data_IF_631476927863
#
_entry.id   IF_631476927863
#
_cell.length_a   1.000
_cell.length_b   1.000
_cell.length_c   1.000
_cell.angle_alpha   90.00
_cell.angle_beta   90.00
_cell.angle_gamma   90.00
#
_symmetry.space_group_name_H-M   'P 1'
#
loop_
_entity.id
_entity.type
_entity.pdbx_description
1 polymer ?
#
# COMPACT_ATOMS: atom_id res chain seq x y z
N UNK A 1 -93.60 -49.09 -83.46
CA UNK A 1 -92.30 -48.28 -84.25
C UNK A 1 -92.26 -46.62 -83.78
N UNK A 2 -91.22 -45.87 -84.15
CA UNK A 2 -89.98 -45.77 -84.55
C UNK A 2 -88.62 -45.64 -83.60
N UNK A 3 -87.79 -45.82 -83.59
CA UNK A 3 -86.48 -45.87 -82.68
C UNK A 3 -85.76 -44.43 -83.17
N UNK A 4 -86.20 -43.32 -84.16
CA UNK A 4 -86.17 -42.24 -84.13
C UNK A 4 -85.85 -40.89 -82.72
N UNK A 5 -86.90 -41.15 -81.91
CA UNK A 5 -86.77 -39.95 -81.26
C UNK A 5 -86.12 -40.00 -79.67
N UNK A 6 -85.04 -41.43 -80.03
CA UNK A 6 -84.30 -41.77 -79.02
C UNK A 6 -83.21 -41.38 -79.02
N UNK A 7 -82.97 -41.49 -80.28
CA UNK A 7 -81.30 -40.78 -80.80
C UNK A 7 -81.55 -39.29 -80.89
N UNK A 8 -82.47 -38.55 -81.31
CA UNK A 8 -82.43 -37.04 -81.35
C UNK A 8 -82.71 -36.50 -80.02
N UNK A 9 -82.97 -37.19 -78.78
CA UNK A 9 -82.64 -36.73 -77.58
C UNK A 9 -81.42 -37.25 -77.14
N UNK A 10 -80.75 -38.02 -77.69
CA UNK A 10 -79.16 -38.47 -76.74
C UNK A 10 -78.46 -37.28 -77.68
N UNK A 11 -78.05 -37.04 -78.84
CA UNK A 11 -77.41 -35.97 -79.38
C UNK A 11 -77.46 -34.49 -78.82
N UNK A 12 -78.84 -33.82 -79.16
CA UNK A 12 -79.06 -33.06 -78.13
C UNK A 12 -78.45 -32.94 -76.52
N UNK A 13 -78.68 -33.72 -75.92
CA UNK A 13 -78.07 -33.90 -75.03
C UNK A 13 -76.98 -34.10 -74.74
N UNK A 14 -75.81 -34.29 -75.59
CA UNK A 14 -74.69 -34.55 -75.79
C UNK A 14 -74.20 -33.24 -76.23
N UNK A 15 -74.54 -32.70 -77.15
CA UNK A 15 -74.64 -31.07 -77.67
C UNK A 15 -74.93 -29.78 -76.45
N UNK A 16 -75.61 -30.34 -75.91
CA UNK A 16 -75.75 -29.56 -74.17
C UNK A 16 -74.67 -29.47 -73.52
N UNK A 17 -74.23 -30.68 -73.02
CA UNK A 17 -73.06 -31.25 -72.29
C UNK A 17 -71.65 -30.66 -73.00
N UNK A 18 -71.44 -30.76 -73.94
CA UNK A 18 -70.29 -30.06 -74.63
C UNK A 18 -70.26 -28.63 -74.97
N UNK A 19 -71.24 -27.91 -75.04
CA UNK A 19 -70.98 -26.76 -74.77
C UNK A 19 -71.34 -26.14 -73.31
N UNK A 20 -71.88 -26.93 -72.93
CA UNK A 20 -71.60 -26.64 -71.29
C UNK A 20 -70.07 -26.80 -70.39
N UNK A 21 -69.65 -27.93 -71.00
CA UNK A 21 -67.74 -28.25 -70.52
C UNK A 21 -67.27 -26.82 -71.08
N UNK A 22 -67.34 -26.74 -72.60
CA UNK A 22 -66.64 -25.97 -72.93
C UNK A 22 -66.80 -24.21 -72.33
N UNK A 23 -68.14 -23.96 -71.67
CA UNK A 23 -68.39 -22.75 -71.31
C UNK A 23 -67.45 -22.58 -69.92
N UNK A 24 -68.09 -23.91 -69.33
CA UNK A 24 -67.45 -23.94 -67.81
C UNK A 24 -65.85 -23.75 -67.74
N UNK A 25 -64.88 -24.08 -68.64
CA UNK A 25 -63.61 -24.04 -69.17
C UNK A 25 -63.01 -23.04 -69.73
N UNK A 26 -63.73 -22.06 -70.30
CA UNK A 26 -63.48 -20.69 -70.78
C UNK A 26 -63.86 -19.54 -69.62
N UNK A 27 -64.83 -19.92 -68.61
CA UNK A 27 -65.27 -19.00 -67.73
C UNK A 27 -63.34 -19.28 -66.55
N UNK A 28 -63.36 -20.27 -66.51
CA UNK A 28 -62.05 -20.76 -65.81
C UNK A 28 -60.73 -20.22 -66.63
N UNK A 29 -61.05 -20.40 -67.00
CA UNK A 29 -59.45 -19.55 -67.96
C UNK A 29 -59.28 -18.08 -68.02
N UNK A 30 -60.42 -17.45 -67.98
CA UNK A 30 -60.69 -15.81 -67.76
C UNK A 30 -60.36 -15.41 -66.52
N UNK A 31 -61.01 -15.93 -65.90
CA UNK A 31 -60.45 -15.64 -63.91
C UNK A 31 -59.12 -16.05 -63.69
N UNK A 32 -58.40 -16.74 -64.21
CA UNK A 32 -57.12 -17.92 -64.02
C UNK A 32 -56.82 -16.70 -64.15
N UNK A 33 -56.49 -15.94 -65.56
CA UNK A 33 -55.96 -14.71 -65.95
C UNK A 33 -55.73 -13.23 -65.06
N UNK A 34 -56.99 -13.13 -64.62
CA UNK A 34 -57.83 -12.15 -63.83
C UNK A 34 -56.99 -12.00 -62.30
N UNK A 35 -56.38 -13.41 -61.82
CA UNK A 35 -56.07 -13.72 -61.03
C UNK A 35 -54.93 -13.51 -60.54
N UNK A 36 -54.13 -13.60 -61.96
CA UNK A 36 -52.52 -13.74 -61.78
C UNK A 36 -51.95 -11.78 -62.49
N UNK A 37 -52.98 -10.98 -62.88
CA UNK A 37 -52.72 -9.61 -63.15
C UNK A 37 -52.42 -8.93 -62.40
N UNK A 38 -53.10 -9.81 -60.59
CA UNK A 38 -53.10 -8.69 -59.59
C UNK A 38 -51.84 -8.85 -58.53
N UNK A 39 -51.17 -7.35 -59.04
CA UNK A 39 -49.86 -7.12 -58.35
C UNK A 39 -49.51 -7.58 -56.85
N UNK A 40 -48.63 -8.19 -56.33
CA UNK A 40 -48.20 -8.79 -55.27
C UNK A 40 -48.72 -8.05 -53.97
N UNK A 41 -49.25 -8.73 -53.18
CA UNK A 41 -49.32 -7.26 -51.60
C UNK A 41 -48.04 -7.26 -50.96
N UNK A 42 -48.11 -5.64 -51.26
CA UNK A 42 -46.94 -4.85 -50.51
C UNK A 42 -47.01 -5.31 -49.13
N UNK A 43 -45.77 -5.27 -48.76
CA UNK A 43 -46.08 -5.83 -46.88
C UNK A 43 -45.84 -4.47 -46.30
N UNK A 44 -46.84 -3.71 -45.55
CA UNK A 44 -46.74 -2.95 -44.38
C UNK A 44 -45.49 -2.85 -43.82
N UNK A 45 -44.40 -1.64 -43.76
CA UNK A 45 -43.07 -1.63 -43.03
C UNK A 45 -43.79 -1.37 -41.74
N UNK A 46 -43.69 -2.72 -40.93
CA UNK A 46 -43.61 -2.42 -39.10
C UNK A 46 -42.89 -1.53 -38.56
N UNK A 47 -43.23 -0.18 -38.23
CA UNK A 47 -42.19 0.34 -37.22
C UNK A 47 -41.47 -0.05 -36.21
N UNK A 48 -40.26 0.05 -36.01
CA UNK A 48 -39.24 -0.49 -35.02
C UNK A 48 -39.19 0.81 -34.45
N UNK A 49 -39.40 0.34 -32.76
CA UNK A 49 -38.74 2.05 -32.09
C UNK A 49 -37.59 2.01 -31.80
N UNK A 50 -36.29 2.67 -32.04
CA UNK A 50 -35.14 2.52 -32.35
C UNK A 50 -34.39 3.94 -31.10
N UNK A 51 -33.23 3.37 -30.67
CA UNK A 51 -33.03 4.66 -29.47
C UNK A 51 -31.53 4.79 -30.05
N UNK A 52 -31.34 6.60 -30.46
CA UNK A 52 -30.35 6.53 -30.64
C UNK A 52 -29.00 6.25 -29.43
N UNK A 53 -27.56 5.48 -29.83
CA UNK A 53 -26.56 5.25 -28.91
C UNK A 53 -25.84 6.25 -28.46
N UNK A 54 -25.75 6.52 -27.51
CA UNK A 54 -24.89 7.96 -26.33
C UNK A 54 -24.12 7.38 -26.10
N UNK A 55 -22.61 7.71 -26.35
CA UNK A 55 -21.71 7.30 -26.00
C UNK A 55 -21.53 8.70 -24.91
N UNK A 56 -20.76 7.99 -23.12
CA UNK A 56 -20.99 8.85 -22.30
C UNK A 56 -19.47 7.78 -21.50
N UNK A 57 -18.95 8.47 -20.32
CA UNK A 57 -18.40 7.59 -19.24
C UNK A 57 -19.02 6.69 -18.13
N UNK A 58 -19.08 5.97 -18.45
CA UNK A 58 -19.86 4.79 -17.36
C UNK A 58 -18.89 4.94 -15.88
N UNK A 59 -19.00 4.98 -14.79
CA UNK A 59 -17.81 4.70 -13.96
C UNK A 59 -18.36 3.02 -13.20
N UNK A 60 -18.01 2.22 -13.70
CA UNK A 60 -17.85 1.13 -13.43
C UNK A 60 -17.52 1.11 -11.38
N UNK A 61 -18.33 1.34 -10.36
CA UNK A 61 -17.67 1.53 -9.32
C UNK A 61 -18.22 -0.39 -8.62
N UNK A 62 -16.47 -0.84 -8.24
CA UNK A 62 -17.02 -2.07 -7.38
C UNK A 62 -16.85 -1.95 -5.61
N UNK A 63 -17.94 -2.40 -4.79
CA UNK A 63 -17.95 -2.11 -3.50
C UNK A 63 -16.54 -3.50 -3.12
N UNK A 64 -15.71 -3.19 -1.79
CA UNK A 64 -15.23 -4.41 -1.54
C UNK A 64 -15.24 -3.86 0.00
N UNK A 65 -14.93 -5.35 1.11
CA UNK A 65 -14.76 -5.48 2.08
C UNK A 65 -13.42 -4.63 2.55
N UNK A 66 -13.32 -4.07 2.78
CA UNK A 66 -12.03 -3.87 3.33
C UNK A 66 -11.58 -3.58 5.35
N UNK A 67 -10.41 -4.14 5.41
CA UNK A 67 -10.33 -3.52 6.95
C UNK A 67 -9.14 -2.58 6.80
N UNK A 68 -9.59 -1.52 8.00
CA UNK A 68 -8.31 -0.43 8.03
C UNK A 68 -7.74 -0.97 9.16
N UNK A 69 -6.03 -0.54 9.02
CA UNK A 69 -5.13 -0.76 9.83
C UNK A 69 -4.39 0.35 10.19
N UNK A 70 -3.88 0.57 11.08
CA UNK A 70 -2.51 1.68 11.10
C UNK A 70 -1.58 1.52 10.55
N UNK A 71 -1.34 2.57 9.17
CA UNK A 71 -0.12 2.35 8.79
C UNK A 71 1.44 2.29 9.66
N UNK A 72 1.41 2.71 10.88
CA UNK A 72 2.29 1.85 10.99
C UNK A 72 2.19 2.11 13.10
N UNK A 73 2.13 0.47 13.10
CA UNK A 73 1.95 0.78 14.92
C UNK A 73 3.22 0.51 15.59
N UNK A 74 3.36 0.86 16.68
CA UNK A 74 4.87 0.49 17.91
C UNK A 74 4.27 0.95 18.95
N UNK A 75 4.81 -0.33 19.62
CA UNK A 75 4.91 -0.38 21.33
C UNK A 75 6.00 0.48 22.19
N UNK A 76 5.97 0.98 23.07
CA UNK A 76 6.71 1.73 23.64
C UNK A 76 6.83 1.35 24.71
N UNK A 77 7.73 1.29 25.15
CA UNK A 77 8.32 0.07 26.59
C UNK A 77 9.83 0.94 27.16
N UNK A 78 9.68 0.74 28.43
CA UNK A 78 11.11 1.39 29.06
C UNK A 78 12.33 0.64 28.66
N UNK A 79 13.19 1.18 28.11
CA UNK A 79 14.81 1.02 28.02
C UNK A 79 15.61 0.47 29.05
N UNK A 80 15.08 0.68 30.43
CA UNK A 80 15.48 0.27 31.34
C UNK A 80 14.19 0.11 32.43
N UNK A 81 14.94 -0.65 33.56
CA UNK A 81 13.85 -1.01 34.97
C UNK A 81 14.35 -0.23 35.84
N UNK A 82 13.31 0.29 35.99
CA UNK A 82 13.18 1.66 37.44
C UNK A 82 11.55 1.71 37.57
N UNK A 83 11.25 2.20 38.87
CA UNK A 83 9.96 2.64 39.15
C UNK A 83 9.57 4.04 38.32
N UNK A 84 8.44 3.76 37.90
CA UNK A 84 7.42 4.75 37.17
C UNK A 84 7.30 6.12 38.41
N UNK A 85 7.44 7.47 38.06
CA UNK A 85 7.17 8.74 38.81
C UNK A 85 5.94 9.22 38.77
N UNK A 86 5.57 9.32 37.13
CA UNK A 86 4.43 9.85 36.63
C UNK A 86 4.38 9.33 35.35
N UNK A 87 3.32 10.04 34.93
CA UNK A 87 2.74 9.60 33.06
C UNK A 87 1.98 10.61 33.12
N UNK A 88 2.22 11.70 32.43
CA UNK A 88 1.83 12.65 32.28
C UNK A 88 0.64 12.72 30.81
N UNK A 89 0.93 11.66 29.63
CA UNK A 89 -0.35 11.65 28.91
C UNK A 89 -1.65 11.04 29.56
N UNK A 90 -2.75 11.42 28.75
CA UNK A 90 -3.48 10.21 29.10
C UNK A 90 -4.10 9.19 27.80
N UNK A 91 -4.85 8.07 28.10
CA UNK A 91 -5.22 7.10 27.18
C UNK A 91 -6.10 7.76 25.87
N UNK A 92 -5.47 8.02 25.07
CA UNK A 92 -6.59 8.53 23.74
C UNK A 92 -5.54 10.14 23.29
N UNK A 93 -4.45 9.82 23.88
CA UNK A 93 -3.95 11.69 23.86
C UNK A 93 -2.92 11.42 22.29
N UNK A 94 -2.71 11.74 21.95
CA UNK A 94 -1.99 12.08 20.38
C UNK A 94 -0.58 12.36 20.72
N UNK A 95 0.16 11.74 20.78
CA UNK A 95 1.88 11.72 20.82
C UNK A 95 2.03 11.69 19.64
N UNK A 96 3.29 12.81 19.46
CA UNK A 96 4.59 13.08 18.96
C UNK A 96 6.02 12.65 19.23
N UNK A 97 6.54 11.92 18.41
CA UNK A 97 8.28 12.28 18.19
C UNK A 97 9.02 12.49 19.73
N UNK A 98 9.51 11.55 20.80
CA UNK A 98 9.71 13.23 21.95
C UNK A 98 9.18 13.42 22.32
N UNK A 99 7.98 13.30 22.78
CA UNK A 99 6.93 13.85 23.73
C UNK A 99 7.11 12.53 24.80
N UNK A 100 7.52 13.32 26.45
CA UNK A 100 7.26 12.83 27.48
C UNK A 100 6.34 12.00 27.87
N UNK A 101 6.26 10.33 27.28
CA UNK A 101 4.93 9.73 27.55
C UNK A 101 5.36 8.84 29.32
N UNK A 102 6.19 9.07 29.68
CA UNK A 102 6.61 8.66 31.15
C UNK A 102 7.94 9.07 31.70
N UNK A 103 7.82 9.22 33.49
CA UNK A 103 9.05 9.63 33.92
C UNK A 103 9.59 8.47 34.94
N UNK A 104 10.85 8.17 34.54
CA UNK A 104 11.05 7.06 35.55
C UNK A 104 12.17 7.66 36.57
N UNK A 105 12.22 6.88 37.76
CA UNK A 105 13.02 7.47 38.83
C UNK A 105 14.80 7.05 38.35
N UNK A 106 15.64 7.97 38.37
CA UNK A 106 16.58 8.95 37.96
C UNK A 106 18.03 9.04 39.18
N UNK A 107 17.17 8.80 40.66
CA UNK A 107 17.97 8.76 41.45
C UNK A 107 19.74 7.90 41.20
N UNK A 108 19.36 6.77 40.96
CA UNK A 108 20.32 5.84 40.88
C UNK A 108 21.01 6.50 39.63
N UNK A 109 20.70 6.59 38.80
CA UNK A 109 21.02 6.82 37.20
C UNK A 109 22.21 8.51 37.69
N UNK A 110 21.22 9.66 38.21
CA UNK A 110 21.84 10.49 38.67
C UNK A 110 23.09 10.62 39.18
N UNK A 111 23.24 9.65 40.34
CA UNK A 111 24.41 9.33 41.33
C UNK A 111 25.52 8.43 40.34
N UNK A 112 25.54 7.52 39.58
CA UNK A 112 26.44 7.21 38.67
C UNK A 112 27.10 8.01 37.54
N UNK A 113 25.99 9.00 36.98
CA UNK A 113 26.45 9.75 36.70
C UNK A 113 27.62 11.37 37.59
N UNK A 114 27.21 11.37 38.64
CA UNK A 114 28.07 12.23 39.50
C UNK A 114 29.53 11.29 39.83
N UNK A 115 29.22 10.00 39.98
CA UNK A 115 30.32 8.86 40.50
C UNK A 115 31.35 9.46 39.51
N UNK A 116 30.91 9.22 38.13
CA UNK A 116 31.93 8.41 36.87
C UNK A 116 32.34 10.19 36.91
N UNK A 117 31.88 11.47 37.04
CA UNK A 117 32.28 12.77 36.77
C UNK A 117 33.55 13.39 37.64
N UNK A 118 33.27 12.64 38.85
CA UNK A 118 34.58 13.04 39.94
C UNK A 118 35.64 11.75 39.16
N UNK A 119 35.63 10.49 39.29
CA UNK A 119 36.68 9.65 38.60
C UNK A 119 37.40 10.22 37.00
N UNK A 120 36.53 10.61 36.47
CA UNK A 120 37.21 11.46 35.35
C UNK A 120 37.45 12.90 35.88
N UNK A 121 37.24 13.47 36.55
CA UNK A 121 37.81 14.98 37.11
C UNK A 121 39.23 14.36 37.63
N UNK A 122 39.42 13.29 38.62
CA UNK A 122 40.30 12.70 39.27
C UNK A 122 41.74 11.96 37.91
N UNK A 123 41.15 11.52 36.87
CA UNK A 123 41.57 10.98 36.29
C UNK A 123 42.49 12.32 35.12
N UNK A 124 41.69 12.77 34.52
CA UNK A 124 42.32 14.36 34.20
C UNK A 124 43.56 15.25 34.84
N UNK A 125 43.09 15.15 36.29
CA UNK A 125 44.38 15.75 37.23
C UNK A 125 45.43 14.98 36.92
N UNK A 126 45.51 13.61 37.18
CA UNK A 126 46.14 12.70 36.94
C UNK A 126 47.23 12.78 35.65
N UNK A 127 46.33 12.81 34.64
CA UNK A 127 46.75 12.75 33.29
C UNK A 127 48.46 14.06 33.02
N UNK A 128 47.32 15.62 33.99
CA UNK A 128 47.92 16.29 33.76
C UNK A 128 49.08 16.50 34.80
N UNK A 129 49.60 15.92 35.80
CA UNK A 129 50.31 15.63 36.18
C UNK A 129 51.42 14.72 35.91
N UNK A 130 50.89 13.36 35.26
CA UNK A 130 52.00 13.12 34.34
C UNK A 130 52.64 13.43 32.89
N UNK A 131 51.86 14.38 32.25
CA UNK A 131 52.05 15.32 31.26
C UNK A 131 53.34 16.21 31.77
N UNK A 132 53.34 16.65 33.18
CA UNK A 132 54.26 17.65 33.27
C UNK A 132 55.76 16.92 34.04
N UNK A 133 55.55 15.74 34.98
CA UNK A 133 56.62 14.73 34.69
C UNK A 133 57.56 14.41 33.20
N UNK A 134 56.53 14.00 32.52
CA UNK A 134 57.20 13.61 31.09
C UNK A 134 57.93 14.70 30.80
N UNK A 135 57.30 16.18 30.75
CA UNK A 135 57.87 17.44 29.98
C UNK A 135 59.12 17.90 30.71
N UNK A 136 59.68 17.56 32.14
CA UNK A 136 60.48 17.87 33.18
C UNK A 136 61.55 16.57 32.51
N UNK A 137 61.14 15.48 32.42
CA UNK A 137 62.05 14.51 32.04
C UNK A 137 62.61 14.51 30.60
N UNK A 138 61.83 15.10 29.81
CA UNK A 138 62.22 15.93 28.27
C UNK A 138 63.35 16.47 27.92
N UNK A 139 63.19 17.54 29.19
CA UNK A 139 64.57 18.74 29.24
C UNK A 139 65.37 17.86 29.72
N UNK A 140 65.25 17.47 30.73
CA UNK A 140 66.04 16.44 31.96
C UNK A 140 67.22 15.57 30.57
N UNK A 141 66.41 14.84 29.82
CA UNK A 141 66.79 14.11 28.92
C UNK A 141 67.85 14.91 28.08
N UNK A 142 66.96 15.79 27.16
CA UNK A 142 68.05 16.43 26.10
C UNK A 142 69.04 17.69 26.73
N UNK A 143 69.28 17.33 28.14
CA UNK A 143 70.36 18.09 29.03
C UNK A 143 71.48 17.16 29.18
N UNK A 144 70.99 15.73 28.71
CA UNK A 144 71.94 14.70 29.18
C UNK A 144 71.77 14.14 30.61
N UNK A 145 71.13 14.70 31.56
CA UNK A 145 70.91 14.78 32.60
C UNK A 145 69.77 13.62 33.31
N UNK A 146 69.27 12.61 32.35
CA UNK A 146 68.16 11.74 32.63
C UNK A 146 68.42 10.77 31.50
N UNK A 147 68.21 9.31 31.88
CA UNK A 147 68.39 8.08 30.91
C UNK A 147 67.25 7.90 30.08
N UNK A 148 67.60 7.82 28.53
CA UNK A 148 66.52 7.46 27.21
C UNK A 148 64.89 6.07 28.35
N UNK A 149 65.99 5.23 28.65
CA UNK A 149 64.86 4.30 29.32
C UNK A 149 63.62 5.03 30.58
N UNK A 150 63.53 6.34 31.60
CA UNK A 150 63.53 6.88 32.10
C UNK A 150 62.25 8.22 31.40
N UNK A 151 62.68 8.09 30.69
CA UNK A 151 62.09 9.21 29.27
C UNK A 151 60.84 8.39 29.02
N UNK A 152 61.31 7.23 28.17
CA UNK A 152 60.20 6.07 27.76
C UNK A 152 59.46 5.79 28.69
N UNK A 153 59.55 5.63 30.08
CA UNK A 153 58.93 5.03 31.15
C UNK A 153 58.15 5.90 31.52
N UNK A 154 58.38 7.81 31.59
CA UNK A 154 57.30 8.52 31.45
C UNK A 154 56.07 8.80 30.84
N UNK A 155 56.77 8.10 29.48
CA UNK A 155 56.18 8.39 28.12
C UNK A 155 54.88 7.61 28.07
N UNK A 156 55.31 6.20 28.81
CA UNK A 156 54.43 4.99 29.00
C UNK A 156 53.29 5.31 29.75
N UNK A 157 53.69 5.94 31.15
CA UNK A 157 52.88 6.33 32.44
C UNK A 157 51.88 7.49 31.87
N UNK A 158 52.51 8.61 30.90
CA UNK A 158 51.57 9.72 30.31
C UNK A 158 50.26 9.21 29.74
N UNK A 159 50.96 8.32 28.53
CA UNK A 159 49.79 7.17 27.78
C UNK A 159 48.85 6.60 28.25
N UNK A 160 49.45 5.76 29.47
CA UNK A 160 48.50 5.24 30.46
C UNK A 160 47.54 5.78 31.08
N UNK A 161 47.79 7.34 31.63
CA UNK A 161 46.69 8.09 32.49
C UNK A 161 45.93 8.72 31.14
N UNK A 162 46.79 9.19 29.91
CA UNK A 162 45.39 9.41 28.77
C UNK A 162 44.43 8.04 28.04
N UNK A 163 44.90 7.14 28.48
CA UNK A 163 43.99 6.18 27.99
C UNK A 163 42.69 5.88 28.93
N UNK A 164 43.43 5.82 30.48
CA UNK A 164 42.44 5.79 31.32
C UNK A 164 41.67 7.00 31.35
N UNK A 165 41.62 8.41 31.23
CA UNK A 165 41.07 9.31 31.09
C UNK A 165 39.82 9.05 30.00
N UNK A 166 40.51 8.54 28.65
CA UNK A 166 39.24 8.69 27.59
C UNK A 166 38.65 7.48 28.11
N UNK A 167 38.67 6.16 28.80
CA UNK A 167 38.02 5.24 29.04
C UNK A 167 36.92 5.90 30.13
N UNK A 168 37.13 6.24 30.58
CA UNK A 168 36.24 7.19 31.81
C UNK A 168 35.21 7.67 30.79
N UNK A 169 35.70 8.23 30.28
CA UNK A 169 34.71 9.54 29.73
C UNK A 169 33.90 8.68 28.46
N UNK A 170 33.96 7.98 28.24
CA UNK A 170 33.37 6.65 27.41
C UNK A 170 32.30 6.37 28.76
N UNK A 171 32.37 6.11 29.77
CA UNK A 171 31.44 5.59 30.57
C UNK A 171 30.89 6.27 31.07
N UNK A 172 31.12 7.74 31.39
CA UNK A 172 30.33 9.04 31.61
C UNK A 172 29.49 9.08 30.26
N UNK A 173 29.95 9.12 29.42
CA UNK A 173 28.74 9.24 28.23
C UNK A 173 27.61 8.18 28.38
N UNK A 174 28.25 6.61 28.67
CA UNK A 174 26.77 5.97 28.62
C UNK A 174 26.08 6.10 29.78
N UNK A 175 26.55 6.88 31.14
CA UNK A 175 25.55 6.49 32.19
C UNK A 175 25.17 7.88 31.92
N UNK A 176 25.48 8.99 30.90
CA UNK A 176 24.67 10.01 30.47
C UNK A 176 23.15 9.90 29.39
N UNK A 177 23.78 8.70 28.62
CA UNK A 177 22.73 8.15 27.86
C UNK A 177 21.44 6.83 29.01
N UNK A 178 21.76 6.61 30.00
CA UNK A 178 21.28 5.82 30.41
C UNK A 178 19.83 6.70 30.95
N UNK A 179 21.09 7.55 31.95
CA UNK A 179 20.06 8.74 32.15
C UNK A 179 18.73 9.64 31.57
N UNK A 180 19.25 9.27 30.22
CA UNK A 180 18.77 10.04 29.47
C UNK A 180 17.61 9.36 28.99
N UNK A 181 17.42 8.19 29.26
CA UNK A 181 16.41 7.08 29.01
C UNK A 181 15.12 7.02 30.28
N UNK A 182 15.46 7.79 31.58
CA UNK A 182 14.39 8.15 32.01
C UNK A 182 13.39 9.14 32.05
N UNK A 183 13.62 9.94 31.08
CA UNK A 183 12.81 11.50 30.55
C UNK A 183 12.36 10.94 29.08
#
# INVERSE_FOLDING_TARGET
>A
MSKTARIVRFVIFCLIAVTLTIGGVLIVRHKKKELAAIPPPVRPLMAVYTAPVQSGSLADTRKYLGILRAGVSGQVSSQLTARIISVPVREGDVVKKGRLVAVLDSRIQRDKVKSLRAQVDAARTALVTYQGIYRRDLVLYQNKGLSKESLDRSDMVKAAAESRLKALQSSLRNAGVELSYTR
#
